data_IF_234093924877
#
_entry.id   IF_234093924877
#
_cell.length_a   1.000
_cell.length_b   1.000
_cell.length_c   1.000
_cell.angle_alpha   90.00
_cell.angle_beta   90.00
_cell.angle_gamma   90.00
#
_symmetry.space_group_name_H-M   'P 1'
#
loop_
_entity.id
_entity.type
_entity.pdbx_description
1 polymer ?
#
# COMPACT_ATOMS: atom_id res chain seq x y z
N UNK A 1 -38.03 35.30 2.69
CA UNK A 1 -37.38 34.59 3.11
C UNK A 1 -38.09 33.46 3.70
N UNK A 2 -37.30 32.55 4.11
CA UNK A 2 -35.56 31.59 3.92
C UNK A 2 -35.58 30.78 4.00
N UNK A 3 -34.50 30.42 3.03
CA UNK A 3 -33.55 29.15 3.16
C UNK A 3 -33.61 27.88 3.28
N UNK A 4 -33.00 27.27 2.95
CA UNK A 4 -32.00 25.83 3.26
C UNK A 4 -31.04 25.18 1.89
N UNK A 5 -30.22 25.77 2.43
CA UNK A 5 -29.41 24.87 1.64
C UNK A 5 -28.57 24.57 0.57
N UNK A 6 -27.29 25.13 0.08
CA UNK A 6 -26.77 24.18 -0.55
C UNK A 6 -25.39 24.20 0.46
N UNK A 7 -24.83 23.17 0.09
CA UNK A 7 -23.59 22.60 0.71
C UNK A 7 -22.30 23.62 0.04
N UNK A 8 -21.48 24.28 1.20
CA UNK A 8 -20.46 24.94 0.45
C UNK A 8 -19.39 24.28 0.43
N UNK A 9 -18.84 24.68 -0.95
CA UNK A 9 -17.42 24.21 -1.34
C UNK A 9 -16.09 24.23 -0.25
N UNK A 10 -15.71 23.34 0.84
CA UNK A 10 -14.94 23.39 1.90
C UNK A 10 -15.17 23.81 3.37
N UNK A 11 -15.81 22.24 3.19
CA UNK A 11 -15.75 21.99 4.82
C UNK A 11 -14.50 21.24 4.99
N UNK A 12 -12.78 21.67 5.13
CA UNK A 12 -11.92 20.47 5.30
C UNK A 12 -11.79 19.44 5.90
N UNK A 13 -11.77 18.34 5.23
CA UNK A 13 -11.75 16.95 6.00
C UNK A 13 -10.23 17.11 7.04
N UNK A 14 -10.63 16.42 8.12
CA UNK A 14 -9.34 16.61 8.80
C UNK A 14 -8.61 15.33 8.18
N UNK A 15 -7.55 15.64 7.73
CA UNK A 15 -6.42 15.07 7.59
C UNK A 15 -6.41 13.58 8.92
N UNK A 16 -7.25 12.80 8.21
CA UNK A 16 -7.33 11.43 8.86
C UNK A 16 -6.23 10.61 8.39
N UNK A 17 -5.34 10.80 9.42
CA UNK A 17 -3.52 9.92 9.00
C UNK A 17 -3.95 8.49 9.42
N UNK A 18 -5.51 7.72 8.74
CA UNK A 18 -5.04 6.38 8.70
C UNK A 18 -4.22 6.19 7.00
N UNK A 19 -3.37 5.82 7.85
CA UNK A 19 -1.94 5.20 7.09
C UNK A 19 -2.38 4.69 5.55
N UNK A 20 -2.46 5.49 4.53
CA UNK A 20 -2.59 5.06 2.96
C UNK A 20 -1.71 3.83 3.05
N UNK A 21 -1.05 3.41 3.51
CA UNK A 21 0.05 2.31 3.43
C UNK A 21 -0.99 1.10 3.59
N UNK A 22 -2.00 0.72 4.22
CA UNK A 22 -2.80 0.00 5.16
C UNK A 22 -3.61 -0.54 3.39
N UNK A 23 -4.42 1.04 2.99
CA UNK A 23 -5.38 0.87 2.34
C UNK A 23 -4.92 0.10 0.51
N UNK A 24 -3.02 0.96 0.78
CA UNK A 24 -2.35 0.29 -0.97
C UNK A 24 -1.94 -1.70 -0.36
N UNK A 25 -1.88 -1.29 0.42
CA UNK A 25 -1.49 -2.96 1.32
C UNK A 25 -2.53 -4.05 0.87
N UNK A 26 -3.54 -3.51 1.18
CA UNK A 26 -5.12 -3.81 0.80
C UNK A 26 -5.56 -4.77 -0.79
N UNK A 27 -4.59 -3.98 -1.46
CA UNK A 27 -4.81 -4.21 -2.75
C UNK A 27 -3.77 -5.44 -3.50
N UNK A 28 -2.56 -5.29 -2.60
CA UNK A 28 -1.82 -6.65 -2.65
C UNK A 28 -1.93 -8.04 -2.02
N UNK A 29 -3.60 -8.15 -2.00
CA UNK A 29 -3.49 -9.80 -1.37
C UNK A 29 -3.52 -10.68 -2.84
N UNK A 30 -2.54 -11.48 -2.92
CA UNK A 30 -2.27 -12.71 -3.38
C UNK A 30 -1.50 -13.79 -2.11
N UNK A 31 -2.22 -14.74 -1.62
CA UNK A 31 -1.69 -15.43 -0.86
C UNK A 31 -1.19 -16.31 -1.08
N UNK A 32 0.62 -16.36 -0.50
CA UNK A 32 1.29 -17.93 -0.44
C UNK A 32 1.85 -17.77 1.13
N UNK A 33 1.49 -18.13 1.96
CA UNK A 33 2.28 -18.63 3.00
C UNK A 33 2.39 -19.86 3.34
N UNK A 34 4.15 -20.46 2.84
CA UNK A 34 4.98 -20.79 2.68
C UNK A 34 6.06 -21.25 3.59
N UNK A 35 6.31 -21.28 4.75
CA UNK A 35 7.30 -21.92 5.41
C UNK A 35 8.77 -21.26 5.48
N UNK A 36 8.69 -19.94 6.49
CA UNK A 36 9.64 -20.05 7.86
C UNK A 36 8.99 -20.00 9.10
N UNK A 37 8.99 -21.35 9.50
CA UNK A 37 9.14 -20.88 11.40
C UNK A 37 10.72 -20.26 11.30
N UNK A 38 11.02 -19.28 11.62
CA UNK A 38 11.72 -18.52 12.05
C UNK A 38 11.90 -18.52 13.39
N UNK A 39 12.63 -19.79 14.20
CA UNK A 39 13.01 -19.45 15.72
C UNK A 39 13.26 -18.29 16.12
N UNK A 40 13.33 -17.78 17.88
CA UNK A 40 13.57 -17.02 18.20
C UNK A 40 15.27 -17.09 18.00
N UNK A 41 15.45 -15.99 16.97
CA UNK A 41 17.04 -16.19 17.19
C UNK A 41 17.15 -14.56 17.89
N UNK A 42 18.05 -15.49 19.10
CA UNK A 42 18.91 -14.76 20.52
C UNK A 42 19.13 -13.78 19.68
N UNK A 43 18.83 -12.29 20.96
CA UNK A 43 19.40 -10.91 20.06
C UNK A 43 21.24 -10.94 19.68
N UNK A 44 21.53 -10.75 19.03
CA UNK A 44 22.93 -10.78 18.74
C UNK A 44 23.43 -9.03 18.81
N UNK A 45 23.80 -9.22 20.18
CA UNK A 45 24.60 -8.24 21.30
C UNK A 45 26.37 -8.45 20.42
N UNK A 46 25.95 -8.20 19.38
CA UNK A 46 27.57 -8.13 18.54
C UNK A 46 27.60 -6.20 19.39
N UNK A 47 28.90 -6.15 19.34
CA UNK A 47 29.27 -4.57 20.39
C UNK A 47 28.94 -3.51 19.35
N UNK A 48 28.12 -2.82 19.45
CA UNK A 48 27.66 -1.48 19.05
C UNK A 48 29.07 -0.19 18.94
N UNK A 49 29.90 -0.79 18.59
CA UNK A 49 31.24 0.46 18.23
C UNK A 49 30.98 1.43 18.09
N UNK A 50 30.05 1.77 17.72
CA UNK A 50 29.49 3.21 17.18
C UNK A 50 28.75 4.46 18.06
N UNK A 51 28.99 5.26 18.46
CA UNK A 51 28.51 6.09 19.52
C UNK A 51 27.03 6.79 18.97
N UNK A 52 26.30 6.47 20.87
CA UNK A 52 24.52 7.06 20.37
C UNK A 52 25.17 8.44 19.32
N UNK A 53 25.70 9.53 19.58
CA UNK A 53 25.46 10.38 18.60
C UNK A 53 25.53 10.26 17.33
N UNK A 54 26.31 9.04 16.74
CA UNK A 54 26.56 8.60 15.45
C UNK A 54 25.08 7.75 14.92
N UNK A 55 24.41 7.21 15.75
CA UNK A 55 23.33 6.35 15.90
C UNK A 55 22.21 7.27 15.35
N UNK A 56 22.08 8.38 16.06
CA UNK A 56 21.01 9.60 16.10
C UNK A 56 21.09 10.39 14.85
N UNK A 57 22.64 10.61 14.56
CA UNK A 57 22.51 11.43 13.24
C UNK A 57 22.37 10.48 12.08
N UNK A 58 22.36 8.91 11.89
CA UNK A 58 22.24 8.18 10.99
C UNK A 58 19.98 7.89 10.58
N UNK A 59 19.85 7.92 11.82
CA UNK A 59 18.52 7.42 11.93
C UNK A 59 17.82 9.30 11.73
N UNK A 60 17.90 10.08 11.90
CA UNK A 60 17.77 11.47 11.28
C UNK A 60 18.08 11.98 9.78
N UNK A 61 19.17 11.28 9.46
CA UNK A 61 18.90 11.26 8.27
C UNK A 61 18.34 10.26 7.12
N UNK A 62 18.10 9.33 7.82
CA UNK A 62 17.30 8.08 7.40
C UNK A 62 15.66 8.60 7.09
N UNK A 63 15.01 9.64 8.31
CA UNK A 63 13.96 9.79 8.73
C UNK A 63 13.27 11.26 7.34
N UNK A 64 14.80 12.01 7.38
CA UNK A 64 14.47 13.18 6.38
C UNK A 64 14.38 12.64 4.72
N UNK A 65 15.11 11.54 4.89
CA UNK A 65 15.07 10.71 3.06
C UNK A 65 13.93 10.18 3.12
N UNK A 66 13.56 9.36 4.18
CA UNK A 66 12.16 8.84 4.08
C UNK A 66 10.99 9.98 3.66
N UNK A 67 11.19 11.15 4.39
CA UNK A 67 10.62 12.25 4.46
C UNK A 67 10.26 12.99 3.01
N UNK A 68 11.70 13.11 2.28
CA UNK A 68 11.58 13.56 1.03
C UNK A 68 10.73 12.75 -0.32
N UNK A 69 11.06 11.52 0.50
CA UNK A 69 10.79 10.35 -1.20
C UNK A 69 8.55 10.35 -0.76
N UNK A 70 8.47 10.46 0.54
CA UNK A 70 6.67 10.43 0.90
C UNK A 70 6.05 11.67 -0.06
N UNK A 71 7.22 12.84 0.84
CA UNK A 71 6.62 14.30 -0.11
C UNK A 71 6.61 13.64 -2.39
N UNK A 72 7.92 13.34 -2.16
CA UNK A 72 7.60 12.98 -4.00
C UNK A 72 6.43 12.25 -4.13
N UNK A 73 6.48 10.94 -3.49
CA UNK A 73 5.22 9.98 -3.89
C UNK A 73 3.55 11.01 -3.64
N UNK A 74 3.34 11.53 -2.54
CA UNK A 74 2.19 12.05 -2.77
C UNK A 74 2.07 13.21 -3.83
N UNK A 75 3.05 14.24 -3.77
CA UNK A 75 2.71 14.85 -4.95
C UNK A 75 2.50 13.90 -6.65
N UNK A 76 3.17 13.00 -6.81
CA UNK A 76 2.39 12.20 -8.11
C UNK A 76 1.34 11.90 -7.81
N UNK A 77 0.76 11.59 -6.52
CA UNK A 77 -0.26 10.26 -6.41
C UNK A 77 -1.56 11.41 -6.79
N UNK A 78 -1.13 12.78 -5.60
CA UNK A 78 -1.82 14.21 -5.94
C UNK A 78 -2.25 14.13 -7.18
N UNK A 79 -1.18 14.51 -8.43
CA UNK A 79 -1.30 14.89 -9.59
C UNK A 79 -2.38 13.76 -10.12
N UNK A 80 -2.28 12.78 -10.67
CA UNK A 80 -2.79 11.44 -10.69
C UNK A 80 -4.29 11.81 -10.69
N UNK A 81 -4.80 11.77 -9.41
CA UNK A 81 -6.00 12.05 -8.63
C UNK A 81 -6.47 10.52 -8.84
N UNK A 82 -7.71 10.22 -9.72
CA UNK A 82 -8.70 9.83 -9.66
C UNK A 82 -8.20 8.35 -10.93
N UNK A 83 -6.80 8.96 -11.56
CA UNK A 83 -6.14 7.97 -12.83
C UNK A 83 -5.16 7.10 -11.75
N UNK A 84 -5.15 7.16 -10.42
CA UNK A 84 -4.36 6.67 -9.79
C UNK A 84 -4.98 4.99 -9.84
N UNK A 85 -6.13 5.19 -9.86
CA UNK A 85 -7.27 4.32 -9.09
C UNK A 85 -8.05 3.66 -11.05
N UNK A 86 -7.45 3.35 -12.25
CA UNK A 86 -8.49 2.77 -13.19
C UNK A 86 -8.87 1.89 -12.67
N UNK A 87 -10.56 2.59 -13.27
CA UNK A 87 -11.64 1.25 -13.16
C UNK A 87 -12.04 1.20 -14.54
N UNK A 88 -12.30 -0.36 -14.41
CA UNK A 88 -13.27 -0.30 -16.12
C UNK A 88 -14.58 -1.27 -15.60
N UNK A 89 -15.98 -0.81 -15.30
CA UNK A 89 -17.09 -1.13 -14.47
C UNK A 89 -17.51 -2.40 -16.03
N UNK A 90 -17.57 -3.41 -16.03
CA UNK A 90 -18.62 -4.38 -17.19
C UNK A 90 -19.96 -3.87 -17.41
N UNK A 91 -20.34 -3.84 -18.66
CA UNK A 91 -21.97 -3.54 -18.61
C UNK A 91 -22.51 -4.99 -17.89
N UNK A 92 -23.82 -4.12 -16.84
CA UNK A 92 -24.41 -4.62 -16.16
C UNK A 92 -25.86 -4.90 -16.57
N UNK A 93 -26.59 -5.22 -15.61
CA UNK A 93 -27.89 -5.53 -16.03
C UNK A 93 -28.79 -6.78 -16.69
N UNK A 94 -30.19 -7.07 -16.18
CA UNK A 94 -30.81 -8.47 -16.75
C UNK A 94 -30.43 -8.85 -18.35
N UNK A 95 -29.94 -7.92 -19.02
CA UNK A 95 -29.16 -8.39 -20.78
C UNK A 95 -27.69 -8.28 -20.85
N UNK A 96 -27.45 -8.24 -19.58
CA UNK A 96 -25.94 -8.55 -20.01
C UNK A 96 -25.45 -9.59 -19.76
N UNK A 97 -24.17 -9.62 -20.79
CA UNK A 97 -23.85 -11.33 -20.85
C UNK A 97 -21.81 -11.46 -20.08
N UNK A 98 -22.16 -10.22 -19.25
CA UNK A 98 -20.85 -10.69 -17.96
C UNK A 98 -21.69 -10.86 -16.92
N UNK A 99 -22.81 -10.08 -16.25
CA UNK A 99 -23.44 -10.56 -14.99
C UNK A 99 -24.85 -9.69 -14.82
N UNK A 100 -25.68 -9.89 -14.03
CA UNK A 100 -26.66 -9.38 -13.73
C UNK A 100 -25.99 -8.42 -12.43
N UNK A 101 -24.98 -8.57 -11.70
CA UNK A 101 -24.42 -7.67 -10.94
C UNK A 101 -23.22 -6.87 -11.74
N UNK A 102 -23.23 -5.55 -11.57
CA UNK A 102 -21.87 -5.01 -12.49
C UNK A 102 -20.71 -5.14 -11.56
N UNK A 103 -19.88 -5.70 -12.46
CA UNK A 103 -18.54 -6.10 -11.88
C UNK A 103 -17.59 -4.87 -12.06
N UNK A 104 -16.60 -4.52 -11.18
CA UNK A 104 -15.66 -3.62 -11.28
C UNK A 104 -14.31 -4.14 -11.22
N UNK A 105 -13.08 -3.76 -12.53
CA UNK A 105 -11.92 -4.39 -12.68
C UNK A 105 -10.62 -3.26 -12.48
N UNK A 106 -10.05 -3.17 -11.88
CA UNK A 106 -8.97 -2.29 -11.49
C UNK A 106 -7.39 -2.77 -12.17
N UNK A 107 -7.84 -3.63 -12.70
CA UNK A 107 -6.26 -3.92 -13.34
C UNK A 107 -6.77 -5.26 -14.73
N UNK A 108 -5.90 -4.67 -15.85
CA UNK A 108 -5.93 -5.11 -17.08
C UNK A 108 -5.94 -6.73 -17.44
N UNK A 109 -4.90 -7.19 -16.51
CA UNK A 109 -4.74 -8.75 -16.01
C UNK A 109 -5.71 -9.12 -15.42
N UNK A 110 -6.54 -8.61 -14.50
CA UNK A 110 -7.85 -8.84 -13.83
C UNK A 110 -9.07 -9.92 -14.66
N UNK A 111 -9.22 -8.52 -15.62
CA UNK A 111 -10.33 -8.54 -16.63
C UNK A 111 -10.14 -9.40 -18.01
N UNK A 112 -8.73 -9.39 -18.39
CA UNK A 112 -8.65 -10.79 -19.04
C UNK A 112 -8.64 -12.28 -18.38
N UNK A 113 -8.14 -12.57 -17.22
CA UNK A 113 -8.45 -13.32 -16.57
C UNK A 113 -9.98 -13.60 -16.44
N UNK A 114 -10.61 -13.03 -16.25
CA UNK A 114 -12.51 -13.13 -16.21
C UNK A 114 -12.65 -13.21 -17.83
N UNK A 115 -12.71 -12.61 -18.41
CA UNK A 115 -12.74 -12.82 -19.99
C UNK A 115 -12.44 -14.33 -20.42
N UNK A 116 -11.39 -14.54 -20.31
CA UNK A 116 -10.71 -16.27 -19.98
C UNK A 116 -12.06 -16.94 -19.47
N UNK A 117 -12.30 -16.62 -18.27
CA UNK A 117 -12.97 -17.85 -17.52
C UNK A 117 -14.28 -17.85 -18.00
N UNK A 118 -14.91 -16.63 -18.43
CA UNK A 118 -16.56 -16.23 -19.21
C UNK A 118 -15.96 -17.10 -20.82
N UNK A 119 -15.60 -17.39 -21.55
CA UNK A 119 -15.18 -17.76 -22.71
C UNK A 119 -15.14 -19.21 -23.10
N UNK A 120 -14.22 -19.73 -21.57
CA UNK A 120 -14.18 -21.29 -21.02
C UNK A 120 -15.85 -21.51 -20.38
N UNK A 121 -16.53 -21.02 -20.09
CA UNK A 121 -17.97 -20.93 -19.69
C UNK A 121 -18.62 -20.92 -20.82
N UNK A 122 -18.63 -20.42 -21.51
CA UNK A 122 -19.67 -20.32 -23.01
C UNK A 122 -19.39 -21.23 -23.88
N UNK A 123 -17.69 -21.81 -24.36
CA UNK A 123 -17.64 -23.12 -24.59
C UNK A 123 -17.98 -24.92 -24.37
N UNK A 124 -17.87 -24.59 -23.07
CA UNK A 124 -18.96 -25.68 -22.27
C UNK A 124 -20.06 -25.63 -22.36
N UNK A 125 -21.12 -24.68 -22.30
CA UNK A 125 -22.05 -24.96 -22.38
C UNK A 125 -22.49 -24.58 -24.02
N UNK A 126 -21.42 -24.58 -24.75
CA UNK A 126 -22.22 -24.76 -26.74
C UNK A 126 -22.18 -26.40 -26.36
N UNK A 127 -21.09 -27.08 -25.84
CA UNK A 127 -20.63 -28.42 -25.96
C UNK A 127 -21.10 -29.07 -25.28
N UNK A 128 -21.54 -29.04 -24.91
CA UNK A 128 -22.78 -29.94 -23.60
C UNK A 128 -24.36 -29.61 -24.17
N UNK A 129 -24.75 -28.77 -25.20
CA UNK A 129 -25.63 -28.34 -26.05
C UNK A 129 -26.51 -27.33 -25.54
N UNK A 130 -26.66 -26.83 -24.42
CA UNK A 130 -27.13 -25.69 -22.93
C UNK A 130 -27.34 -24.24 -24.22
N UNK A 131 -26.58 -24.21 -25.56
CA UNK A 131 -26.63 -23.54 -26.30
C UNK A 131 -26.54 -23.22 -27.98
N UNK A 132 -27.59 -22.73 -28.08
CA UNK A 132 -27.01 -22.75 -29.77
C UNK A 132 -26.48 -21.67 -30.18
N UNK A 133 -25.77 -22.19 -31.49
CA UNK A 133 -24.92 -21.63 -32.68
C UNK A 133 -24.99 -20.65 -32.92
N UNK A 134 -26.08 -19.93 -32.85
CA UNK A 134 -26.42 -18.37 -33.13
C UNK A 134 -26.06 -17.59 -31.44
N UNK A 135 -26.47 -18.06 -30.32
CA UNK A 135 -26.38 -17.26 -29.15
C UNK A 135 -24.76 -17.55 -28.70
N UNK A 136 -24.03 -18.59 -29.01
CA UNK A 136 -22.60 -18.84 -28.77
C UNK A 136 -21.80 -17.36 -29.27
N UNK A 137 -22.00 -17.51 -31.06
CA UNK A 137 -21.33 -16.86 -31.62
C UNK A 137 -21.33 -15.10 -31.69
N UNK A 138 -23.18 -15.00 -31.05
CA UNK A 138 -23.07 -13.55 -30.30
C UNK A 138 -22.36 -13.49 -28.72
N UNK A 139 -22.70 -14.42 -28.02
CA UNK A 139 -21.78 -14.28 -26.94
C UNK A 139 -20.51 -14.29 -26.91
N UNK A 140 -19.60 -14.75 -27.43
CA UNK A 140 -18.27 -14.55 -27.65
C UNK A 140 -18.00 -13.22 -28.12
N UNK A 141 -18.75 -13.13 -28.92
CA UNK A 141 -18.27 -11.33 -30.23
C UNK A 141 -18.86 -10.36 -29.15
N UNK A 142 -19.81 -10.50 -28.47
CA UNK A 142 -19.68 -9.50 -27.00
C UNK A 142 -18.74 -9.41 -26.22
N UNK A 143 -18.67 -10.42 -25.72
CA UNK A 143 -16.87 -10.60 -24.44
C UNK A 143 -16.42 -10.17 -25.16
N UNK A 144 -15.97 -10.35 -26.37
CA UNK A 144 -14.30 -10.14 -26.94
C UNK A 144 -14.46 -8.35 -27.22
N UNK A 145 -15.33 -8.18 -27.96
CA UNK A 145 -15.69 -6.39 -28.34
C UNK A 145 -15.22 -5.68 -26.80
N UNK A 146 -16.33 -5.74 -25.99
CA UNK A 146 -16.23 -5.59 -24.59
C UNK A 146 -15.24 -5.66 -23.74
N UNK A 147 -14.65 -6.92 -23.54
CA UNK A 147 -13.38 -6.85 -23.06
C UNK A 147 -12.22 -6.37 -23.75
N UNK A 148 -12.08 -6.12 -24.92
CA UNK A 148 -10.84 -5.56 -25.72
C UNK A 148 -10.74 -4.01 -25.65
N UNK A 149 -12.07 -3.54 -25.11
CA UNK A 149 -12.25 -2.36 -24.95
C UNK A 149 -11.92 -2.11 -23.67
N UNK A 150 -12.26 -2.82 -22.84
CA UNK A 150 -12.17 -2.24 -21.09
C UNK A 150 -10.75 -2.93 -21.07
N UNK A 151 -10.02 -3.97 -21.55
CA UNK A 151 -8.45 -4.52 -21.67
C UNK A 151 -7.87 -3.02 -21.92
N UNK A 152 -8.21 -2.30 -22.75
CA UNK A 152 -6.70 -1.21 -23.44
C UNK A 152 -7.33 -0.16 -22.95
N UNK A 153 -8.51 0.10 -22.63
CA UNK A 153 -9.03 1.29 -21.39
C UNK A 153 -8.05 1.22 -20.18
N UNK A 154 -7.69 -0.07 -19.53
CA UNK A 154 -7.37 -0.43 -18.02
C UNK A 154 -5.89 -0.28 -18.68
N UNK A 155 -5.41 -0.59 -19.62
CA UNK A 155 -3.89 -0.41 -20.10
C UNK A 155 -3.45 0.74 -20.13
N UNK A 156 -3.92 1.62 -20.84
CA UNK A 156 -4.37 2.85 -21.01
C UNK A 156 -3.75 3.87 -19.63
N UNK A 157 -4.60 3.61 -18.74
CA UNK A 157 -4.69 3.70 -17.31
C UNK A 157 -3.59 3.59 -16.78
N UNK A 158 -3.02 1.95 -16.50
CA UNK A 158 -1.86 1.30 -16.22
C UNK A 158 -0.46 1.97 -16.57
N UNK A 159 -0.53 2.33 -18.00
CA UNK A 159 1.17 3.18 -18.87
C UNK A 159 0.56 4.54 -18.18
N UNK A 160 -0.50 5.55 -17.73
CA UNK A 160 0.05 6.76 -17.73
C UNK A 160 0.14 6.36 -16.00
N UNK A 161 -0.13 5.89 -15.36
CA UNK A 161 0.40 5.57 -13.83
C UNK A 161 2.23 4.94 -14.33
N UNK A 162 2.56 4.18 -14.91
CA UNK A 162 3.82 3.92 -15.11
C UNK A 162 4.64 5.20 -15.44
N UNK A 163 4.27 5.63 -16.56
CA UNK A 163 4.90 6.89 -17.03
C UNK A 163 5.15 7.78 -16.18
N UNK A 164 4.32 8.31 -14.83
CA UNK A 164 3.99 9.13 -14.19
C UNK A 164 5.67 9.04 -12.80
N UNK A 165 5.99 7.94 -13.22
CA UNK A 165 7.07 7.04 -12.41
C UNK A 165 6.58 6.71 -10.60
N UNK A 166 5.23 7.25 -10.38
CA UNK A 166 4.34 6.45 -9.27
C UNK A 166 5.06 5.14 -8.85
N UNK A 167 5.14 4.43 -9.37
CA UNK A 167 5.45 2.97 -9.31
C UNK A 167 6.83 3.26 -8.48
N UNK A 168 7.88 3.28 -8.83
CA UNK A 168 9.27 3.89 -8.72
C UNK A 168 9.49 4.88 -7.78
N UNK A 169 8.73 5.88 -7.15
CA UNK A 169 8.30 7.04 -6.51
C UNK A 169 7.83 6.07 -5.07
N UNK A 170 6.76 4.87 -4.90
CA UNK A 170 6.04 4.26 -4.32
C UNK A 170 7.55 3.50 -3.62
N UNK A 171 7.97 2.49 -4.21
CA UNK A 171 8.98 1.68 -4.06
C UNK A 171 10.03 2.27 -3.39
N UNK A 172 10.59 3.10 -3.77
CA UNK A 172 11.91 4.30 -2.85
C UNK A 172 11.23 4.67 -1.47
N UNK A 173 9.65 4.92 -1.83
CA UNK A 173 9.43 5.70 -0.36
C UNK A 173 9.26 4.00 0.83
N UNK A 174 9.24 2.77 0.20
CA UNK A 174 9.22 1.65 0.72
C UNK A 174 10.81 1.26 1.36
N UNK A 175 11.53 1.41 0.55
CA UNK A 175 13.27 1.20 0.60
C UNK A 175 13.29 1.92 1.65
N UNK A 176 13.42 3.88 1.55
CA UNK A 176 13.48 4.28 2.54
C UNK A 176 12.68 4.51 3.78
N UNK A 177 11.72 3.86 4.06
CA UNK A 177 11.18 3.29 5.37
C UNK A 177 11.79 2.23 6.22
N UNK A 178 12.19 1.37 5.61
CA UNK A 178 12.74 0.28 5.68
C UNK A 178 13.70 0.69 5.97
N UNK A 179 14.76 1.07 5.86
CA UNK A 179 16.21 1.98 5.76
C UNK A 179 15.55 3.08 7.67
N UNK A 180 15.11 3.79 7.43
CA UNK A 180 14.59 4.80 8.85
C UNK A 180 14.20 3.91 9.71
N UNK A 181 13.79 2.72 9.72
CA UNK A 181 13.07 1.67 10.72
C UNK A 181 14.15 0.60 11.16
N UNK A 182 14.95 0.49 10.43
CA UNK A 182 16.48 -0.15 11.22
C UNK A 182 17.16 0.45 11.61
N UNK A 183 16.88 2.31 11.23
CA UNK A 183 17.84 3.10 11.70
C UNK A 183 17.58 3.16 13.39
N UNK A 184 16.02 3.31 13.17
CA UNK A 184 15.31 3.25 14.27
C UNK A 184 15.73 2.60 15.41
N UNK A 185 15.77 1.24 14.99
CA UNK A 185 15.93 -0.04 15.68
C UNK A 185 17.17 -0.03 15.94
N UNK A 186 18.08 0.17 16.05
CA UNK A 186 19.75 0.93 16.16
C UNK A 186 20.04 1.74 17.47
N UNK A 187 19.14 2.97 17.06
CA UNK A 187 18.67 3.33 18.29
C UNK A 187 17.92 3.13 19.88
N UNK A 188 17.14 2.38 19.19
CA UNK A 188 16.39 1.89 20.21
C UNK A 188 17.58 0.53 21.30
N UNK A 189 18.12 0.11 20.49
CA UNK A 189 18.87 -1.06 21.36
C UNK A 189 20.42 -0.84 21.33
N UNK A 190 21.00 0.60 21.60
CA UNK A 190 21.80 1.55 21.81
C UNK A 190 21.59 1.90 23.45
N UNK A 191 22.63 1.17 23.97
CA UNK A 191 22.66 1.22 25.86
C UNK A 191 22.83 3.23 25.87
N UNK A 192 22.37 3.65 27.13
CA UNK A 192 22.31 4.89 27.38
C UNK A 192 23.75 4.93 28.38
N UNK A 193 24.76 5.86 28.21
CA UNK A 193 26.13 5.28 29.55
C UNK A 193 25.69 7.08 30.11
N UNK A 194 24.97 7.88 29.60
CA UNK A 194 24.29 9.33 30.40
C UNK A 194 22.72 9.51 30.48
N UNK A 195 22.60 10.24 31.07
CA UNK A 195 21.17 10.97 31.15
C UNK A 195 21.02 11.78 30.30
N UNK A 196 21.90 12.48 29.31
CA UNK A 196 21.95 13.38 28.10
C UNK A 196 21.68 12.18 26.75
N UNK A 197 22.27 11.00 27.22
CA UNK A 197 21.62 9.98 25.77
C UNK A 197 20.40 9.32 26.01
N UNK A 198 19.95 9.36 27.62
CA UNK A 198 18.37 9.10 27.66
C UNK A 198 17.77 10.02 27.23
N UNK A 199 17.90 10.96 27.39
CA UNK A 199 17.13 12.36 27.05
C UNK A 199 17.31 12.47 25.35
N UNK A 200 18.29 11.93 24.58
CA UNK A 200 18.15 12.05 23.10
C UNK A 200 17.31 10.92 22.34
N UNK A 201 17.31 9.53 23.21
CA UNK A 201 16.86 9.06 22.91
C UNK A 201 15.25 8.59 22.82
N UNK A 202 14.96 9.60 24.05
CA UNK A 202 13.71 9.73 24.41
C UNK A 202 13.00 11.23 22.98
N UNK A 203 13.65 11.68 22.72
CA UNK A 203 13.23 12.60 22.13
C UNK A 203 13.07 11.85 20.48
N UNK A 204 13.80 11.03 20.58
CA UNK A 204 13.92 10.54 19.00
C UNK A 204 12.66 9.45 18.73
N UNK A 205 12.43 8.89 20.04
CA UNK A 205 11.29 7.69 20.38
C UNK A 205 10.40 8.74 20.16
N UNK A 206 9.63 9.89 20.35
CA UNK A 206 8.54 10.90 20.47
C UNK A 206 8.65 10.99 19.45
N UNK A 207 9.20 11.27 18.37
CA UNK A 207 9.85 11.63 16.83
C UNK A 207 9.20 10.76 15.94
N UNK A 208 9.87 9.70 16.04
CA UNK A 208 9.65 7.74 15.63
C UNK A 208 8.50 7.84 15.95
N UNK A 209 7.73 7.00 16.70
CA UNK A 209 6.28 6.60 17.51
C UNK A 209 5.42 7.45 16.28
N UNK A 210 5.25 8.86 16.15
CA UNK A 210 4.17 9.53 15.24
C UNK A 210 4.10 8.96 13.69
N UNK A 211 5.60 8.68 13.06
CA UNK A 211 5.83 8.51 11.85
C UNK A 211 5.84 6.72 11.31
N UNK A 212 6.53 6.40 12.17
CA UNK A 212 6.74 4.95 11.73
C UNK A 212 5.55 4.12 12.05
N UNK A 213 4.96 4.45 12.99
CA UNK A 213 3.67 3.46 13.30
C UNK A 213 3.59 2.39 13.75
N UNK A 214 4.98 2.30 14.20
CA UNK A 214 5.55 0.85 14.57
C UNK A 214 4.83 0.89 16.35
N UNK A 215 3.89 0.01 16.33
CA UNK A 215 3.43 -0.94 17.52
C UNK A 215 4.52 -0.86 18.46
N UNK A 216 5.14 -0.21 19.43
CA UNK A 216 6.67 -1.03 19.92
C UNK A 216 5.65 -2.09 20.89
N UNK A 217 6.68 -3.03 20.70
CA UNK A 217 6.84 -3.92 21.60
C UNK A 217 6.91 -3.30 23.29
N UNK A 218 5.70 -3.62 24.04
CA UNK A 218 6.00 -3.10 25.38
C UNK A 218 7.60 -3.12 26.10
N UNK A 219 8.16 -4.53 25.71
CA UNK A 219 9.34 -4.80 25.88
C UNK A 219 10.32 -3.72 25.56
N UNK A 220 10.28 -3.60 24.43
CA UNK A 220 11.25 -2.65 23.89
C UNK A 220 11.02 -1.01 24.68
N UNK A 221 10.03 -0.74 25.07
CA UNK A 221 9.76 0.54 25.17
C UNK A 221 10.61 0.66 27.43
N UNK A 222 10.25 -0.53 27.91
CA UNK A 222 10.48 -1.04 29.44
C UNK A 222 11.81 -1.11 29.05
N UNK A 223 12.64 -1.72 28.14
CA UNK A 223 13.47 -1.79 28.27
C UNK A 223 14.25 -0.25 28.11
N UNK A 224 13.78 0.58 27.02
CA UNK A 224 14.26 1.87 27.03
C UNK A 224 14.19 2.86 28.54
N UNK A 225 12.84 2.69 29.07
CA UNK A 225 12.60 3.22 30.23
C UNK A 225 13.44 2.77 31.51
N UNK A 226 13.87 0.87 31.20
CA UNK A 226 15.01 0.66 32.47
C UNK A 226 16.35 1.07 32.30
N UNK A 227 16.77 1.37 31.03
CA UNK A 227 18.07 2.01 31.15
C UNK A 227 17.81 3.76 31.78
N UNK A 228 17.05 3.65 31.44
CA UNK A 228 16.65 5.18 32.61
C UNK A 228 16.95 4.68 33.87
N UNK A 229 16.55 3.80 34.45
CA UNK A 229 16.79 3.54 36.53
C UNK A 229 18.63 3.07 36.62
N UNK A 230 19.04 2.31 35.33
CA UNK A 230 20.16 1.74 35.64
C UNK A 230 21.49 2.96 36.06
N UNK A 231 21.42 4.47 35.38
CA UNK A 231 22.54 4.88 35.44
C UNK A 231 22.15 5.66 36.74
N UNK A 232 22.26 5.24 38.40
CA UNK A 232 22.49 5.71 39.30
C UNK A 232 24.20 5.70 39.72
#
# INVERSE_FOLDING_TARGET
MPNTHVPAAGEAMPAANVSRRLLLAGIASIPAIAGATAAPTAPDLSPITRSLQVALLDYQSAEDHYSACEVREAAIAEALGEKLFPEWKAPGGIRSRWSHIPMVFRTSKALEAEIKRKRDQIEKSFAGGMMNRSAYDGWMRDIEAQGTEGVASLREGEAVIEASGHPEAYRQTDEAFSTAKEAFGVVLRHPCQSIEDVRAKASSLLRGNKRLSTEFDEGELVACLSSLCEVQ
#
